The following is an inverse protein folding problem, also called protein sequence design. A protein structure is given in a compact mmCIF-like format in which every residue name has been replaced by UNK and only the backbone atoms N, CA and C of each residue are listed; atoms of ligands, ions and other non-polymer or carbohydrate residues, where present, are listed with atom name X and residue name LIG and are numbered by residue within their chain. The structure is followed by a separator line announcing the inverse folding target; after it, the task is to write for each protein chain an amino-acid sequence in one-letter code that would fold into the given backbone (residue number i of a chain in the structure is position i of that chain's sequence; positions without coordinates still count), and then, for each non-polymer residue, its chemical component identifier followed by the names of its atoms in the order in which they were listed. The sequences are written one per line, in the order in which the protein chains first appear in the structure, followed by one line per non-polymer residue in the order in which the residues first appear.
data_IF_163257246535
#
_entry.id   IF_163257246535
#
_cell.length_a   1.000
_cell.length_b   1.000
_cell.length_c   1.000
_cell.angle_alpha   90.00
_cell.angle_beta   90.00
_cell.angle_gamma   90.00
#
_symmetry.space_group_name_H-M   'P 1'
#
loop_
_entity.id
_entity.type
_entity.pdbx_description
1 polymer ?
#
# COMPACT_ATOMS: atom_id res chain seq x y z
N UNK A 1 -37.16 -84.45 25.42
CA UNK A 1 -35.50 -84.81 25.78
C UNK A 1 -35.34 -86.22 24.38
N UNK A 2 -35.21 -85.42 23.50
CA UNK A 2 -35.16 -86.62 22.12
C UNK A 2 -34.13 -85.95 21.17
N UNK A 3 -32.78 -86.72 21.38
CA UNK A 3 -31.65 -85.87 20.42
C UNK A 3 -31.81 -86.51 18.93
N UNK A 4 -31.46 -85.94 18.80
CA UNK A 4 -30.85 -85.70 16.99
C UNK A 4 -29.22 -85.41 17.03
N UNK A 5 -28.44 -85.89 16.63
CA UNK A 5 -26.89 -85.89 16.13
C UNK A 5 -26.96 -86.37 14.62
N UNK A 6 -26.84 -85.55 13.88
CA UNK A 6 -25.61 -86.15 12.91
C UNK A 6 -25.20 -84.16 11.93
N UNK A 7 -23.78 -84.19 11.91
CA UNK A 7 -22.84 -84.01 11.38
C UNK A 7 -22.85 -82.95 9.95
N UNK A 8 -21.43 -82.56 10.24
CA UNK A 8 -20.72 -82.09 9.34
C UNK A 8 -21.05 -81.50 7.73
N UNK A 9 -20.84 -79.64 7.23
CA UNK A 9 -19.62 -79.55 6.22
C UNK A 9 -19.40 -78.44 6.71
N UNK A 10 -17.93 -78.50 6.11
CA UNK A 10 -17.30 -76.87 6.28
C UNK A 10 -17.29 -76.50 4.73
N UNK A 11 -17.91 -75.79 4.87
CA UNK A 11 -18.21 -74.40 3.97
C UNK A 11 -17.59 -73.28 4.03
N UNK A 12 -16.00 -72.93 3.84
CA UNK A 12 -15.28 -71.99 3.37
C UNK A 12 -16.08 -70.87 2.67
N UNK A 13 -16.58 -69.89 3.30
CA UNK A 13 -17.50 -68.72 2.83
C UNK A 13 -16.68 -67.34 3.08
N UNK A 14 -15.78 -67.12 1.75
CA UNK A 14 -15.28 -65.62 1.57
C UNK A 14 -16.07 -64.49 1.59
N UNK A 15 -16.64 -63.85 2.70
CA UNK A 15 -17.15 -62.63 2.51
C UNK A 15 -16.44 -61.27 2.36
N UNK A 16 -16.82 -60.79 0.65
CA UNK A 16 -15.66 -59.82 0.09
C UNK A 16 -16.43 -59.00 1.11
N UNK A 17 -15.36 -57.63 1.43
CA UNK A 17 -15.69 -56.42 2.41
C UNK A 17 -15.76 -55.81 1.67
N UNK A 18 -17.36 -55.51 0.98
CA UNK A 18 -17.68 -54.05 0.23
C UNK A 18 -17.74 -52.90 1.43
N UNK A 19 -16.71 -52.33 1.12
CA UNK A 19 -16.02 -50.98 1.68
C UNK A 19 -17.52 -50.16 1.10
N UNK A 20 -18.30 -49.16 1.85
CA UNK A 20 -19.15 -48.28 1.35
C UNK A 20 -18.31 -47.11 1.11
N UNK A 21 -18.05 -46.70 -0.15
CA UNK A 21 -17.91 -45.23 -0.60
C UNK A 21 -19.07 -44.16 0.15
N UNK A 22 -18.54 -43.75 0.95
CA UNK A 22 -19.57 -42.20 0.98
C UNK A 22 -18.34 -41.16 0.07
N UNK A 23 -19.53 -40.79 -0.89
CA UNK A 23 -19.07 -39.99 -1.64
C UNK A 23 -18.54 -38.73 -0.37
N UNK A 24 -17.33 -38.56 -0.24
CA UNK A 24 -16.42 -36.89 0.06
C UNK A 24 -16.76 -35.92 -1.16
N UNK A 25 -17.54 -35.28 -0.98
CA UNK A 25 -17.45 -33.77 -1.86
C UNK A 25 -16.12 -33.49 -1.62
N UNK A 26 -15.92 -33.58 -3.48
CA UNK A 26 -14.26 -32.91 -3.84
C UNK A 26 -14.65 -31.54 -3.55
N UNK A 27 -14.03 -31.13 -1.87
CA UNK A 27 -13.60 -30.04 -1.85
C UNK A 27 -12.12 -29.80 -2.43
N UNK A 28 -12.28 -29.10 -3.90
CA UNK A 28 -10.88 -28.54 -4.59
C UNK A 28 -9.96 -28.36 -3.11
N UNK A 29 -8.63 -28.75 -2.90
CA UNK A 29 -7.59 -28.73 -2.27
C UNK A 29 -7.23 -27.02 -2.26
N UNK A 30 -7.83 -26.56 -0.93
CA UNK A 30 -7.23 -25.25 -0.47
C UNK A 30 -5.80 -25.22 -0.85
N UNK A 31 -5.87 -23.96 -1.61
CA UNK A 31 -3.86 -23.98 -1.82
C UNK A 31 -3.55 -23.76 -0.99
N UNK A 32 -2.37 -24.90 -0.65
CA UNK A 32 -1.55 -25.29 0.10
C UNK A 32 -0.07 -23.95 0.23
N UNK A 33 0.10 -23.35 1.09
CA UNK A 33 1.11 -22.50 0.79
C UNK A 33 2.18 -22.52 0.26
N UNK A 34 2.43 -21.92 -1.16
CA UNK A 34 3.14 -22.15 -2.40
C UNK A 34 4.11 -21.34 -2.07
N UNK A 35 5.19 -21.19 -2.42
CA UNK A 35 6.54 -20.40 -2.32
C UNK A 35 6.67 -18.92 -1.61
N UNK A 36 7.96 -19.27 -0.54
CA UNK A 36 8.24 -18.23 0.19
C UNK A 36 8.65 -17.21 -0.93
N UNK A 37 7.51 -16.50 -1.68
CA UNK A 37 7.66 -15.70 -2.45
C UNK A 37 8.72 -13.99 -2.16
N UNK A 38 9.43 -13.79 -3.20
CA UNK A 38 10.67 -12.86 -3.31
C UNK A 38 10.51 -11.42 -2.48
N UNK A 39 9.06 -10.98 -2.06
CA UNK A 39 8.63 -9.52 -2.21
C UNK A 39 7.38 -9.27 -2.03
N UNK A 40 7.16 -8.12 -1.38
CA UNK A 40 5.70 -7.59 -2.01
C UNK A 40 5.40 -7.20 -3.69
N UNK A 41 4.39 -7.87 -3.62
CA UNK A 41 3.39 -7.62 -5.09
C UNK A 41 2.32 -6.21 -4.62
N UNK A 42 2.90 -5.43 -5.75
CA UNK A 42 2.20 -3.90 -5.17
C UNK A 42 1.66 -3.31 -6.83
N UNK A 43 0.10 -2.73 -6.61
CA UNK A 43 -0.52 -2.13 -7.06
C UNK A 43 -0.43 -0.62 -6.84
N UNK A 44 -0.59 -0.05 -7.33
CA UNK A 44 -0.88 1.58 -7.62
C UNK A 44 -1.84 2.44 -7.98
N UNK A 45 -2.22 3.60 -7.37
CA UNK A 45 -3.58 4.67 -7.84
C UNK A 45 -2.93 5.53 -7.69
N UNK A 46 -1.87 5.92 -8.79
CA UNK A 46 -0.57 7.03 -8.28
C UNK A 46 -0.14 7.69 -9.63
N UNK A 47 0.37 8.68 -9.38
CA UNK A 47 1.16 9.36 -10.14
C UNK A 47 2.83 7.96 -11.08
N UNK A 48 2.89 8.14 -12.02
CA UNK A 48 4.36 6.98 -12.50
C UNK A 48 5.33 7.54 -12.03
N UNK A 49 5.90 8.68 -11.87
CA UNK A 49 7.31 9.47 -11.21
C UNK A 49 7.51 9.05 -9.81
N UNK A 50 6.26 8.96 -8.98
CA UNK A 50 6.21 8.07 -7.66
C UNK A 50 6.54 7.16 -7.62
N UNK A 51 6.02 6.13 -8.17
CA UNK A 51 6.32 4.72 -8.50
C UNK A 51 7.78 4.10 -8.81
N UNK A 52 8.52 5.32 -9.76
CA UNK A 52 9.55 5.00 -10.15
C UNK A 52 11.17 5.64 -8.88
N UNK A 53 10.48 6.63 -7.95
CA UNK A 53 11.37 6.61 -7.06
C UNK A 53 11.18 5.71 -5.99
N UNK A 54 10.00 5.06 -5.94
CA UNK A 54 9.40 3.99 -5.18
C UNK A 54 10.35 2.95 -5.91
N UNK A 55 10.22 2.07 -7.05
CA UNK A 55 11.09 1.21 -6.95
C UNK A 55 12.95 1.08 -6.98
N UNK A 56 13.29 3.14 -7.12
CA UNK A 56 14.53 3.06 -6.64
C UNK A 56 15.15 2.87 -5.70
N UNK A 57 13.95 3.38 -5.03
CA UNK A 57 14.28 3.17 -3.06
C UNK A 57 14.37 1.64 -2.79
N UNK A 58 13.07 0.93 -3.02
CA UNK A 58 13.30 -0.77 -3.12
C UNK A 58 14.30 -1.26 -3.49
N UNK A 59 14.54 -0.78 -4.84
CA UNK A 59 15.76 -1.30 -5.41
C UNK A 59 17.27 -1.25 -4.25
N UNK A 60 17.77 0.12 -4.09
CA UNK A 60 18.84 0.52 -2.89
C UNK A 60 18.39 -0.16 -1.58
N UNK A 61 16.83 -0.50 -1.30
CA UNK A 61 16.75 -1.20 0.20
C UNK A 61 17.22 -2.91 0.31
N UNK A 62 17.34 -3.53 -1.32
CA UNK A 62 17.85 -4.64 -0.95
C UNK A 62 17.04 -5.69 -1.23
N UNK A 63 15.25 -5.14 -1.20
CA UNK A 63 13.64 -5.93 -0.55
C UNK A 63 13.77 -6.20 -1.89
N UNK A 64 13.34 -7.44 -1.68
CA UNK A 64 12.22 -7.76 -3.00
C UNK A 64 11.22 -7.19 -2.73
N UNK A 65 10.60 -6.93 -4.15
CA UNK A 65 9.67 -6.11 -4.86
C UNK A 65 9.03 -6.40 -5.70
N UNK A 66 7.96 -6.15 -6.52
CA UNK A 66 7.21 -6.51 -7.67
C UNK A 66 6.32 -5.41 -7.75
N UNK A 67 6.05 -4.52 -8.75
CA UNK A 67 5.44 -3.77 -9.54
C UNK A 67 4.36 -4.13 -10.65
N UNK A 68 3.09 -4.35 -9.98
CA UNK A 68 2.16 -5.27 -10.85
C UNK A 68 1.61 -3.73 -11.86
N UNK A 69 1.60 -2.82 -11.85
CA UNK A 69 1.15 -1.67 -11.91
C UNK A 69 0.44 -0.89 -11.93
N UNK A 70 0.05 0.29 -12.78
CA UNK A 70 -0.98 1.09 -12.00
C UNK A 70 -2.60 1.47 -12.61
N UNK A 71 -3.26 1.44 -11.59
CA UNK A 71 -5.20 0.86 -12.05
C UNK A 71 -5.22 2.70 -11.74
N UNK A 72 -6.29 3.14 -12.40
CA UNK A 72 -7.19 4.33 -11.92
C UNK A 72 -8.35 3.74 -10.96
N UNK A 73 -8.76 2.84 -11.45
CA UNK A 73 -10.20 2.17 -10.67
C UNK A 73 -9.69 0.48 -10.60
N UNK A 74 -10.65 -0.01 -10.04
CA UNK A 74 -10.70 -1.59 -9.60
C UNK A 74 -11.11 -2.37 -11.23
N UNK A 75 -11.33 -1.76 -11.70
CA UNK A 75 -12.06 -2.65 -13.07
C UNK A 75 -12.13 -1.99 -14.23
N UNK A 76 -10.60 -1.02 -14.02
CA UNK A 76 -9.92 -0.99 -15.42
C UNK A 76 -8.65 -1.64 -15.58
N UNK A 77 -8.54 -1.58 -16.53
CA UNK A 77 -7.23 -2.27 -17.14
C UNK A 77 -6.00 -1.20 -16.50
N UNK A 78 -4.86 -1.90 -16.01
CA UNK A 78 -4.14 -1.90 -15.25
C UNK A 78 -2.75 -1.40 -16.57
N UNK A 79 -1.54 0.20 -16.43
CA UNK A 79 -0.72 0.06 -16.96
C UNK A 79 0.26 -0.01 -16.53
N UNK A 80 1.48 -0.39 -17.02
CA UNK A 80 2.91 -0.84 -16.79
C UNK A 80 3.55 -0.85 -17.57
N UNK A 81 5.15 -0.02 -17.86
CA UNK A 81 5.70 0.20 -18.98
C UNK A 81 5.21 1.19 -20.21
N UNK A 82 4.49 1.62 -19.92
CA UNK A 82 3.54 2.54 -21.08
C UNK A 82 3.08 1.63 -21.84
N UNK A 83 2.41 0.12 -21.53
CA UNK A 83 1.77 -0.92 -21.84
C UNK A 83 0.48 -1.09 -20.78
N UNK A 84 -1.07 -0.83 -21.70
CA UNK A 84 -2.03 -1.22 -21.04
C UNK A 84 -2.12 -2.92 -21.27
N UNK A 85 -2.47 -3.62 -20.18
CA UNK A 85 -2.34 -4.37 -19.79
C UNK A 85 -4.32 -5.34 -19.77
N UNK A 86 -4.84 -6.64 -20.00
CA UNK A 86 -5.63 -7.05 -19.96
C UNK A 86 -6.41 -7.13 -18.25
N UNK A 87 -5.32 -7.20 -17.54
CA UNK A 87 -5.92 -7.33 -15.79
C UNK A 87 -5.99 -5.99 -15.74
N UNK A 88 -7.13 -6.17 -14.93
CA UNK A 88 -7.37 -4.86 -13.86
C UNK A 88 -6.92 -5.47 -12.18
N UNK A 89 -6.65 -4.27 -11.55
CA UNK A 89 -6.97 -4.34 -10.05
C UNK A 89 -7.88 -5.17 -9.13
N UNK A 90 -8.88 -5.46 -9.98
CA UNK A 90 -9.85 -6.91 -9.94
C UNK A 90 -9.35 -7.99 -9.42
N UNK A 91 -9.34 -8.38 -11.03
CA UNK A 91 -8.37 -9.59 -11.46
C UNK A 91 -7.23 -9.88 -10.67
N UNK A 92 -6.44 -8.82 -10.49
CA UNK A 92 -5.13 -9.61 -9.94
C UNK A 92 -5.54 -9.60 -8.14
N UNK A 93 -6.77 -8.82 -7.43
CA UNK A 93 -6.76 -9.50 -6.06
C UNK A 93 -7.30 -10.82 -6.18
N UNK A 94 -8.15 -10.95 -6.95
CA UNK A 94 -9.18 -12.38 -6.62
C UNK A 94 -8.70 -13.12 -7.42
N UNK A 95 -7.66 -13.54 -7.81
CA UNK A 95 -6.77 -14.36 -7.66
C UNK A 95 -5.33 -14.65 -6.84
N UNK A 96 -5.81 -13.50 -5.74
CA UNK A 96 -4.61 -13.77 -4.73
C UNK A 96 -3.41 -13.06 -4.80
N UNK A 97 -3.03 -12.46 -5.89
CA UNK A 97 -2.16 -11.71 -6.35
C UNK A 97 -1.35 -10.37 -6.35
N UNK A 98 -2.28 -9.95 -5.37
CA UNK A 98 -1.70 -8.31 -4.72
C UNK A 98 -1.59 -8.46 -3.10
N UNK A 99 -0.15 -8.13 -2.60
CA UNK A 99 -0.31 -8.17 -1.23
C UNK A 99 -0.50 -6.55 -0.68
N UNK A 100 -0.18 -5.54 -1.58
CA UNK A 100 0.02 -4.21 -1.39
C UNK A 100 -0.71 -3.38 -1.99
N UNK A 101 -2.20 -2.39 -2.02
CA UNK A 101 -2.33 -1.25 -2.66
C UNK A 101 -1.92 0.11 -2.24
N UNK A 102 -1.15 1.08 -3.23
CA UNK A 102 -0.98 2.34 -2.11
C UNK A 102 -1.60 3.35 -2.73
N UNK A 103 -2.59 3.58 -2.54
CA UNK A 103 -3.60 5.19 -2.83
C UNK A 103 -3.29 6.24 -2.79
N UNK A 104 -3.80 7.29 -3.97
CA UNK A 104 -3.70 8.62 -3.46
C UNK A 104 -4.78 8.72 -4.59
N UNK A 105 -5.56 10.25 -3.42
CA UNK A 105 -6.27 10.53 -4.57
C UNK A 105 -6.63 12.03 -4.45
N UNK A 106 -7.16 13.20 -5.47
CA UNK A 106 -7.22 14.26 -5.07
C UNK A 106 -8.01 14.93 -3.98
N UNK A 107 -9.07 14.00 -4.03
CA UNK A 107 -9.80 14.72 -2.53
C UNK A 107 -10.00 13.49 -1.72
N UNK A 108 -8.70 13.04 -1.18
CA UNK A 108 -8.66 12.00 -0.04
C UNK A 108 -9.33 11.55 1.03
N UNK A 109 -10.28 12.31 1.01
CA UNK A 109 -11.55 11.34 2.06
C UNK A 109 -12.67 10.85 1.17
N UNK A 110 -12.81 11.80 0.33
CA UNK A 110 -14.40 11.59 -0.85
C UNK A 110 -14.51 10.37 -1.51
N UNK A 111 -13.63 9.82 -1.98
CA UNK A 111 -13.82 8.91 -2.52
C UNK A 111 -13.94 7.19 -2.91
N UNK A 112 -14.78 6.60 -3.19
CA UNK A 112 -15.09 5.36 -2.70
C UNK A 112 -14.52 4.09 -2.74
N UNK A 113 -13.54 4.39 -3.05
CA UNK A 113 -12.16 3.59 -3.85
C UNK A 113 -11.83 2.46 -2.60
N UNK A 114 -12.00 3.04 -1.37
CA UNK A 114 -10.86 2.48 -0.31
C UNK A 114 -12.38 1.52 -0.10
N UNK A 115 -13.22 1.67 0.40
CA UNK A 115 -14.40 0.89 0.83
C UNK A 115 -14.95 -0.22 0.28
N UNK A 116 -14.15 0.16 -1.15
CA UNK A 116 -14.73 -1.25 -2.54
C UNK A 116 -13.25 -2.25 -2.22
N UNK A 117 -11.90 -1.53 -2.45
CA UNK A 117 -10.86 -2.40 -2.72
C UNK A 117 -10.47 -2.81 -1.31
N UNK A 118 -10.70 -2.59 -0.39
CA UNK A 118 -10.29 -3.34 0.93
C UNK A 118 -10.82 -4.65 0.90
N UNK A 119 -12.09 -4.40 0.84
CA UNK A 119 -12.91 -6.25 0.74
C UNK A 119 -12.54 -6.86 0.20
N UNK A 120 -12.11 -6.86 -0.91
CA UNK A 120 -12.00 -7.24 -2.37
C UNK A 120 -10.37 -7.73 -2.13
N UNK A 121 -9.45 -7.30 -2.30
CA UNK A 121 -7.82 -7.45 -1.39
C UNK A 121 -8.08 -8.75 -0.24
N UNK A 122 -9.05 -8.21 0.80
CA UNK A 122 -9.41 -9.16 1.77
C UNK A 122 -9.59 -10.60 1.81
N UNK A 123 -10.43 -10.12 1.08
CA UNK A 123 -11.35 -11.37 0.52
C UNK A 123 -10.49 -12.97 -0.18
N UNK A 124 -9.57 -12.34 -0.59
CA UNK A 124 -8.75 -13.47 -1.67
C UNK A 124 -7.35 -13.27 -1.05
N UNK A 125 -6.46 -12.35 0.28
CA UNK A 125 -5.38 -12.66 0.18
C UNK A 125 -5.45 -12.04 1.57
N UNK A 126 -5.54 -12.88 2.98
CA UNK A 126 -5.50 -12.34 4.37
C UNK A 126 -4.78 -11.68 4.60
N UNK A 127 -3.24 -11.62 4.60
CA UNK A 127 -2.35 -10.38 4.56
C UNK A 127 -2.35 -8.92 3.97
N UNK A 128 -3.34 -9.10 2.90
CA UNK A 128 -3.46 -8.09 2.23
C UNK A 128 -3.18 -6.09 2.83
N UNK A 129 -2.90 -5.41 2.27
CA UNK A 129 -2.97 -4.44 3.06
C UNK A 129 -3.17 -3.02 1.91
N UNK A 130 -4.27 -2.20 2.27
CA UNK A 130 -4.69 -1.01 1.36
C UNK A 130 -3.87 0.73 2.31
N UNK A 131 -2.70 0.92 1.91
CA UNK A 131 -2.30 2.43 2.42
C UNK A 131 -3.00 3.41 1.12
N UNK A 132 -3.61 4.45 1.95
CA UNK A 132 -4.04 5.51 1.18
C UNK A 132 -3.23 6.56 1.99
N UNK A 133 -2.29 7.10 0.76
CA UNK A 133 -2.13 8.51 0.62
C UNK A 133 -2.88 9.71 1.07
N UNK A 134 -2.14 10.06 2.54
CA UNK A 134 -3.11 11.54 3.02
C UNK A 134 -1.84 12.41 2.52
N UNK A 135 -1.92 13.40 1.29
CA UNK A 135 -0.97 13.77 0.73
C UNK A 135 -0.85 14.95 1.00
N UNK A 136 -0.15 16.17 -0.12
CA UNK A 136 -0.78 17.68 0.61
C UNK A 136 -1.65 18.44 0.61
N UNK A 137 -2.12 19.52 0.85
CA UNK A 137 -3.05 20.27 0.65
C UNK A 137 -3.29 21.14 -0.81
N UNK A 138 -4.08 20.67 -1.73
CA UNK A 138 -4.01 21.74 -2.51
C UNK A 138 -3.96 23.67 -2.24
N UNK A 139 -3.59 24.26 -2.61
CA UNK A 139 -4.05 25.41 -2.60
C UNK A 139 -3.54 26.17 -3.98
N UNK A 140 -3.59 27.30 -4.21
CA UNK A 140 -3.05 28.76 -5.18
C UNK A 140 -1.69 28.77 -5.56
N UNK A 141 -0.88 28.07 -6.43
CA UNK A 141 0.57 28.21 -6.37
C UNK A 141 1.53 29.57 -6.22
N UNK A 142 0.45 30.55 -6.41
CA UNK A 142 0.62 32.03 -5.80
C UNK A 142 0.78 32.38 -4.65
N UNK A 143 -0.47 31.46 -3.69
CA UNK A 143 -0.64 31.83 -1.90
C UNK A 143 0.84 30.79 -1.59
N UNK A 144 1.30 29.72 -1.98
CA UNK A 144 2.21 29.21 -1.30
C UNK A 144 3.55 30.28 -0.07
N UNK A 145 4.03 30.73 -0.77
CA UNK A 145 5.28 31.33 -0.13
C UNK A 145 4.88 32.43 1.11
N UNK A 146 3.10 32.98 0.83
CA UNK A 146 2.83 33.62 2.02
C UNK A 146 2.20 32.81 2.92
N UNK A 147 1.70 31.55 2.88
CA UNK A 147 0.86 30.41 3.63
C UNK A 147 2.08 30.15 5.23
N UNK A 148 1.33 30.56 5.82
CA UNK A 148 1.73 30.40 7.48
C UNK A 148 1.67 29.17 7.51
N UNK A 149 3.06 28.39 7.88
CA UNK A 149 2.73 26.59 7.91
C UNK A 149 2.08 26.40 9.25
N UNK A 150 1.24 27.32 10.51
CA UNK A 150 0.76 26.37 11.45
C UNK A 150 -0.84 26.34 10.46
N UNK A 151 -1.09 27.41 9.81
CA UNK A 151 -2.68 27.54 9.08
C UNK A 151 -2.62 26.02 7.77
N UNK A 152 -1.58 25.92 7.68
CA UNK A 152 -1.68 24.79 6.65
C UNK A 152 -1.47 23.62 6.85
N UNK A 153 -0.94 23.25 8.26
CA UNK A 153 -0.74 22.60 8.86
C UNK A 153 -2.22 21.87 9.82
N UNK A 154 -2.74 23.28 10.54
CA UNK A 154 -4.70 23.02 10.84
C UNK A 154 -5.55 22.80 9.54
N UNK A 155 -5.37 23.03 8.79
CA UNK A 155 -6.05 22.80 7.20
C UNK A 155 -5.52 21.43 7.04
N UNK A 156 -4.96 20.86 6.98
CA UNK A 156 -4.32 19.58 6.60
C UNK A 156 -5.04 18.56 7.60
N UNK A 157 -4.52 19.07 8.85
CA UNK A 157 -5.37 17.68 10.35
C UNK A 157 -6.68 17.89 10.36
N UNK A 158 -7.67 18.88 9.79
CA UNK A 158 -8.88 19.19 9.68
C UNK A 158 -9.39 17.94 8.65
N UNK A 159 -8.84 18.20 7.01
CA UNK A 159 -9.05 17.03 6.37
C UNK A 159 -8.57 15.53 6.64
N UNK A 160 -7.55 15.19 7.13
CA UNK A 160 -6.78 14.01 7.26
C UNK A 160 -7.57 13.64 8.68
N UNK A 161 -8.07 14.01 9.69
CA UNK A 161 -9.16 13.30 10.79
C UNK A 161 -10.25 13.15 10.00
N UNK A 162 -10.70 13.53 8.70
CA UNK A 162 -11.73 13.21 8.15
C UNK A 162 -11.66 11.56 7.72
N UNK A 163 -10.20 11.50 7.06
CA UNK A 163 -9.72 10.18 6.38
C UNK A 163 -9.29 9.22 8.05
N UNK A 164 -9.08 9.92 8.56
CA UNK A 164 -8.75 8.74 10.26
C UNK A 164 -10.17 7.90 10.36
N UNK A 165 -11.19 8.66 10.85
CA UNK A 165 -12.50 8.39 10.86
C UNK A 165 -13.29 7.31 9.96
N UNK A 166 -13.03 7.91 8.52
CA UNK A 166 -13.09 6.70 7.46
C UNK A 166 -12.47 5.74 7.52
N UNK A 167 -11.47 5.51 7.56
CA UNK A 167 -10.32 4.27 7.51
C UNK A 167 -10.92 3.46 9.02
N UNK A 168 -11.00 4.10 9.94
CA UNK A 168 -11.47 3.66 11.25
C UNK A 168 -12.82 2.91 10.99
N UNK A 169 -13.80 2.87 10.81
CA UNK A 169 -14.92 2.56 10.07
C UNK A 169 -15.04 1.55 8.94
N UNK A 170 -14.57 1.43 8.29
CA UNK A 170 -13.69 0.43 7.15
C UNK A 170 -13.23 -0.79 7.87
N UNK A 171 -12.14 -0.39 8.23
CA UNK A 171 -11.27 -1.08 9.44
C UNK A 171 -12.51 -2.47 10.76
N UNK A 172 -13.36 -1.40 11.23
CA UNK A 172 -14.22 -1.96 12.25
C UNK A 172 -15.09 -2.98 11.60
N UNK A 173 -16.00 -2.46 9.90
CA UNK A 173 -16.70 -3.17 9.43
C UNK A 173 -16.09 -4.54 8.93
N UNK A 174 -14.33 -4.50 8.33
CA UNK A 174 -14.05 -5.29 7.94
C UNK A 174 -13.55 -6.27 8.88
N UNK A 175 -13.53 -5.93 10.32
CA UNK A 175 -13.30 -6.98 11.75
C UNK A 175 -11.67 -6.70 11.77
N UNK A 176 -10.95 -5.75 11.17
CA UNK A 176 -9.77 -5.90 11.08
C UNK A 176 -8.57 -4.91 10.45
N UNK A 177 -7.77 -4.96 10.87
CA UNK A 177 -6.53 -3.72 10.13
C UNK A 177 -6.39 -4.25 8.94
N UNK A 178 -7.14 -3.45 7.89
CA UNK A 178 -6.42 -3.60 6.24
C UNK A 178 -6.15 -2.45 5.93
N UNK A 179 -6.81 -1.11 6.06
CA UNK A 179 -6.35 0.39 5.57
C UNK A 179 -5.22 0.87 6.43
N UNK A 180 -4.59 1.63 5.88
CA UNK A 180 -3.87 2.31 6.60
C UNK A 180 -3.48 3.48 5.99
N UNK A 181 -2.70 4.49 6.37
CA UNK A 181 -2.64 5.52 5.87
C UNK A 181 -1.02 6.79 6.02
N UNK A 182 -0.77 6.50 5.06
CA UNK A 182 0.58 7.77 4.75
C UNK A 182 0.38 9.11 5.16
N UNK A 183 1.11 9.87 6.49
CA UNK A 183 0.80 10.97 6.20
C UNK A 183 2.42 11.47 5.37
N UNK A 184 2.01 12.23 4.16
CA UNK A 184 2.88 12.17 3.29
C UNK A 184 2.28 14.09 3.41
N UNK A 185 1.42 14.87 3.64
CA UNK A 185 1.21 15.66 4.33
C UNK A 185 2.37 16.41 4.99
N UNK A 186 2.30 15.45 6.57
CA UNK A 186 2.54 16.28 7.27
C UNK A 186 4.40 16.10 6.80
N UNK A 187 4.61 15.50 6.50
CA UNK A 187 5.91 15.64 6.44
C UNK A 187 6.41 16.40 5.28
N UNK A 188 5.65 16.62 4.02
CA UNK A 188 5.37 17.97 2.95
C UNK A 188 5.68 19.25 3.87
N UNK A 189 5.13 19.49 5.40
CA UNK A 189 4.20 20.61 5.73
C UNK A 189 5.62 20.95 6.77
N UNK A 190 6.83 19.79 7.59
CA UNK A 190 7.56 20.18 7.75
C UNK A 190 9.05 20.26 7.31
N UNK A 191 8.75 19.82 5.86
CA UNK A 191 9.54 20.65 4.74
C UNK A 191 9.57 22.14 4.40
N UNK A 192 8.71 22.59 4.29
CA UNK A 192 8.28 23.80 4.08
C UNK A 192 8.51 24.68 5.06
N UNK A 193 8.26 24.31 6.75
CA UNK A 193 8.71 24.48 7.54
C UNK A 193 10.62 24.51 7.65
N UNK A 194 10.86 23.76 7.46
CA UNK A 194 12.61 23.89 7.04
C UNK A 194 13.14 25.20 6.16
N UNK A 195 12.43 24.91 4.78
CA UNK A 195 12.28 26.36 3.95
C UNK A 195 12.20 26.98 4.17
N UNK A 196 11.64 27.78 5.07
CA UNK A 196 10.79 29.17 5.80
C UNK A 196 11.79 29.55 6.92
N UNK A 197 12.46 28.43 7.41
CA UNK A 197 14.18 28.47 8.21
C UNK A 197 15.08 28.53 8.14
N UNK A 198 15.24 28.32 6.95
CA UNK A 198 16.47 28.39 5.94
C UNK A 198 17.44 27.21 5.93
N UNK A 199 16.92 26.23 6.80
CA UNK A 199 17.39 25.04 7.14
C UNK A 199 17.55 23.92 6.00
N UNK A 200 16.92 24.47 4.98
CA UNK A 200 16.44 23.08 3.35
C UNK A 200 17.27 23.62 2.47
N UNK A 201 18.98 22.85 2.52
CA UNK A 201 19.93 23.51 1.48
C UNK A 201 19.22 23.70 -0.12
N UNK A 202 19.77 24.98 -0.73
CA UNK A 202 19.26 24.60 -2.44
C UNK A 202 17.88 24.89 -2.42
N UNK A 203 16.85 25.55 -1.40
CA UNK A 203 15.64 25.93 -1.87
C UNK A 203 15.42 26.74 -0.81
N UNK A 204 14.37 28.09 -1.49
CA UNK A 204 14.37 29.34 -0.48
C UNK A 204 12.59 29.31 -0.21
N UNK A 205 12.01 28.88 -1.29
CA UNK A 205 10.54 28.99 -1.24
C UNK A 205 10.15 28.17 -0.97
N UNK A 206 8.65 28.30 -0.69
CA UNK A 206 7.80 27.32 -0.37
C UNK A 206 7.22 26.27 -1.42
N UNK A 207 7.07 27.83 -2.83
CA UNK A 207 6.47 27.40 -4.17
C UNK A 207 7.79 26.32 -4.44
N UNK A 208 9.05 26.75 -4.37
CA UNK A 208 9.82 25.92 -5.03
C UNK A 208 9.97 24.27 -4.82
N UNK A 209 8.98 23.82 -3.63
CA UNK A 209 8.80 22.48 -3.52
C UNK A 209 7.85 21.84 -4.36
N UNK A 210 7.42 22.87 -5.50
CA UNK A 210 6.05 22.36 -6.43
C UNK A 210 6.05 23.23 -7.60
N UNK A 211 5.98 22.15 -8.43
CA UNK A 211 5.59 22.19 -9.89
C UNK A 211 4.92 23.88 -10.11
N UNK A 212 5.46 24.57 -11.34
CA UNK A 212 5.21 26.00 -11.38
C UNK A 212 3.92 25.92 -12.43
N UNK A 213 3.08 26.77 -12.32
CA UNK A 213 1.70 26.74 -12.84
C UNK A 213 0.72 26.39 -12.58
N UNK A 214 -0.36 26.06 -12.90
CA UNK A 214 -1.48 24.99 -12.56
C UNK A 214 -1.54 23.29 -12.62
N UNK A 215 -0.03 23.35 -12.76
CA UNK A 215 0.26 21.84 -12.28
C UNK A 215 0.57 21.58 -11.38
N UNK A 216 1.27 23.21 -10.20
CA UNK A 216 1.26 22.95 -8.89
C UNK A 216 0.76 23.24 -8.32
N UNK A 217 -0.81 23.28 -8.24
CA UNK A 217 -1.65 23.04 -7.13
C UNK A 217 -1.89 21.38 -6.85
N UNK A 218 -1.32 20.51 -7.61
CA UNK A 218 -2.19 19.08 -7.70
C UNK A 218 -0.33 18.00 -7.66
N UNK A 219 0.76 18.95 -7.77
CA UNK A 219 1.88 18.04 -8.20
C UNK A 219 3.09 18.77 -7.49
N UNK A 220 3.79 17.94 -7.28
CA UNK A 220 4.95 18.65 -6.37
C UNK A 220 6.54 18.42 -7.24
N UNK A 221 7.16 19.29 -6.69
CA UNK A 221 9.03 18.93 -7.77
C UNK A 221 9.86 17.62 -7.02
N UNK A 222 10.80 17.74 -7.59
CA UNK A 222 11.53 16.50 -7.60
C UNK A 222 12.06 15.89 -5.84
N UNK A 223 12.06 17.18 -4.71
CA UNK A 223 12.54 16.69 -3.11
C UNK A 223 11.20 16.39 -2.81
N UNK A 224 10.13 17.10 -2.98
CA UNK A 224 8.83 16.19 -2.23
C UNK A 224 8.33 15.33 -2.98
N UNK A 225 8.49 15.27 -4.27
CA UNK A 225 8.39 13.45 -4.53
C UNK A 225 9.22 12.64 -4.05
N UNK A 226 10.37 12.77 -3.99
CA UNK A 226 10.95 12.09 -3.14
C UNK A 226 10.80 11.66 -1.95
N UNK A 227 10.51 12.84 -0.82
CA UNK A 227 10.00 12.67 0.48
C UNK A 227 8.46 11.90 0.47
N UNK A 228 7.71 12.40 -0.59
CA UNK A 228 6.45 11.01 -1.03
C UNK A 228 7.00 9.65 -0.92
N UNK A 229 7.84 9.77 -1.63
CA UNK A 229 8.61 8.28 -2.21
C UNK A 229 8.93 7.38 -0.96
N UNK A 230 9.69 7.90 -0.21
CA UNK A 230 10.70 7.47 1.14
C UNK A 230 9.46 7.64 2.00
N UNK A 231 8.41 8.11 2.76
CA UNK A 231 7.17 8.09 3.22
C UNK A 231 6.27 6.68 2.60
N UNK A 232 6.37 6.51 1.44
CA UNK A 232 5.50 5.35 1.19
C UNK A 232 6.56 3.92 1.52
N UNK A 233 7.71 3.73 1.00
CA UNK A 233 8.49 2.91 1.54
C UNK A 233 8.67 2.52 3.04
N UNK A 234 8.61 3.75 3.63
CA UNK A 234 8.63 3.51 5.32
C UNK A 234 7.18 2.72 5.95
N UNK A 235 6.41 3.53 5.26
CA UNK A 235 4.90 2.62 5.81
C UNK A 235 4.53 1.38 5.06
N UNK A 236 5.06 0.77 3.99
CA UNK A 236 4.81 -0.01 3.38
C UNK A 236 5.69 -1.63 3.70
N UNK A 237 6.96 -0.98 3.61
CA UNK A 237 7.56 -1.97 4.66
C UNK A 237 8.21 -2.17 6.14
N UNK A 238 7.85 -0.99 6.52
CA UNK A 238 8.03 -0.61 7.73
C UNK A 238 9.16 -0.82 8.66
N UNK A 239 10.01 0.23 7.51
CA UNK A 239 11.40 0.18 7.88
C UNK A 239 11.88 1.78 7.59
N UNK A 240 12.72 2.11 8.47
CA UNK A 240 13.63 2.98 7.98
C UNK A 240 14.25 3.35 6.76
N UNK A 241 14.00 4.99 6.03
CA UNK A 241 14.73 4.71 4.78
C UNK A 241 16.25 5.39 4.31
N UNK A 242 16.30 5.61 6.01
CA UNK A 242 17.92 6.70 6.50
C UNK A 242 19.28 5.57 6.04
N UNK A 243 19.75 6.56 5.32
CA UNK A 243 21.12 6.08 5.26
C UNK A 243 21.22 5.27 3.96
N UNK A 244 19.98 5.01 3.00
CA UNK A 244 19.58 4.59 1.88
C UNK A 244 20.62 6.00 0.76
N UNK A 245 21.13 4.90 0.19
CA UNK A 245 22.03 5.55 -1.19
C UNK A 245 21.55 5.10 -2.49
N UNK A 246 20.92 6.12 -2.62
CA UNK A 246 19.87 6.06 -4.43
C UNK A 246 21.22 6.56 -5.69
N UNK A 247 20.87 5.47 -6.66
CA UNK A 247 21.24 5.79 -7.58
C UNK A 247 20.28 6.41 -8.44
N UNK A 248 19.96 7.75 -8.72
CA UNK A 248 19.40 8.89 -9.54
C UNK A 248 19.44 10.00 -10.23
N UNK A 249 18.80 9.98 -11.51
CA UNK A 249 19.14 10.81 -12.29
C UNK A 249 19.34 12.60 -11.85
N UNK A 250 18.35 12.50 -11.02
CA UNK A 250 17.75 14.15 -10.31
C UNK A 250 19.18 15.00 -9.56
N UNK A 251 19.17 15.66 -9.67
CA UNK A 251 20.20 16.83 -8.44
C UNK A 251 19.45 16.94 -7.50
N UNK A 252 19.59 15.97 -6.40
CA UNK A 252 19.61 15.94 -5.27
C UNK A 252 20.32 15.72 -4.39
N UNK A 253 21.29 16.58 -3.36
CA UNK A 253 22.36 15.99 -2.95
C UNK A 253 22.74 15.06 -1.50
N UNK A 254 23.69 14.60 -1.14
CA UNK A 254 23.42 13.77 -0.47
C UNK A 254 22.82 14.42 1.08
N UNK A 255 23.06 15.55 1.59
CA UNK A 255 22.60 16.15 2.72
C UNK A 255 21.20 16.69 2.27
N UNK A 256 20.29 16.81 1.29
CA UNK A 256 18.62 16.91 0.89
C UNK A 256 18.37 15.67 0.84
N UNK A 257 18.92 14.04 0.61
CA UNK A 257 18.78 13.08 0.89
C UNK A 257 18.54 12.27 2.28
N UNK A 258 19.85 13.02 3.42
CA UNK A 258 19.70 12.70 4.39
C UNK A 258 18.44 13.69 5.22
N UNK A 259 18.09 14.50 4.71
CA UNK A 259 17.31 15.44 5.56
C UNK A 259 15.60 14.61 4.99
N UNK A 260 15.71 14.66 3.78
CA UNK A 260 14.39 14.11 3.46
C UNK A 260 13.71 12.37 4.15
N UNK A 261 14.66 11.86 3.96
CA UNK A 261 14.55 10.18 4.66
C UNK A 261 14.33 10.49 6.15
N UNK A 262 15.09 11.21 7.06
CA UNK A 262 14.58 11.57 8.62
C UNK A 262 13.34 12.23 8.63
N UNK A 263 13.21 12.97 7.87
CA UNK A 263 11.79 13.51 7.95
C UNK A 263 10.73 12.52 7.69
N UNK A 264 10.75 11.50 6.57
CA UNK A 264 9.92 10.65 6.40
C UNK A 264 9.48 9.46 7.18
N UNK A 265 10.82 9.04 8.05
CA UNK A 265 10.75 8.23 8.91
C UNK A 265 10.58 8.71 10.14
N UNK A 266 10.74 9.80 10.73
CA UNK A 266 9.91 10.44 11.93
C UNK A 266 8.48 10.74 11.56
N UNK A 267 8.13 10.94 10.58
CA UNK A 267 6.90 11.27 10.29
C UNK A 267 5.68 10.37 10.22
N UNK A 268 6.66 9.25 9.59
CA UNK A 268 5.49 7.89 9.45
C UNK A 268 5.58 6.91 10.87
N UNK A 269 6.91 6.93 11.60
CA UNK A 269 7.09 5.93 12.23
C UNK A 269 6.49 6.79 13.73
N UNK A 270 5.77 8.22 13.85
CA UNK A 270 5.40 8.05 14.81
C UNK A 270 3.60 8.39 14.62
N UNK A 271 2.94 8.07 13.41
CA UNK A 271 1.75 8.34 12.61
C UNK A 271 1.18 7.13 13.12
N UNK A 272 -0.52 7.27 14.20
CA UNK A 272 -0.57 5.96 14.42
C UNK A 272 -1.41 5.19 13.43
N UNK A 273 -1.95 5.88 12.10
CA UNK A 273 -2.48 4.93 11.13
C UNK A 273 -1.88 4.54 10.18
N UNK A 274 -0.27 4.85 10.20
CA UNK A 274 0.74 4.00 9.38
C UNK A 274 1.16 2.81 10.08
N UNK A 275 0.77 2.65 11.51
CA UNK A 275 1.08 1.32 12.21
C UNK A 275 2.43 0.70 12.04
N UNK A 276 3.61 1.74 11.72
CA UNK A 276 4.90 1.28 11.77
C UNK A 276 5.60 0.38 12.91
N UNK A 277 5.83 -0.67 13.03
CA UNK A 277 6.17 -1.00 14.75
C UNK A 277 7.64 -0.75 15.08
N UNK A 278 7.84 0.26 15.90
CA UNK A 278 9.45 0.58 16.24
C UNK A 278 9.62 -0.53 17.05
#
# INVERSE_FOLDING_TARGET
MRMIIIRFAWLSLVLCVMAGAAAADDAKPQSTAKDARSGLRCIFKMNVILIKNFDVIAKAAGIGYQNLGYGVDLDKPITRDRKVLEDTPRTLMEKGEVDVCLTVDRNWAAEPALDKWAPVGLAHNPNFRLYQQARFLTEKPEERDNSKIADVQAALDKVRKTLEVRVDAINKDLGKQVVFIVPVGDAIVKLREMVVDGKFPGVTKQSELFLSGSRGSIHVEKHANLLTAYCNYAAIYQKSPVGLKLEMKEDITDEQHAILQKLAWETVSKYPYALVKN
#
